data_IF_957765111340
#
_entry.id   IF_957765111340
#
_cell.length_a   1.000
_cell.length_b   1.000
_cell.length_c   1.000
_cell.angle_alpha   90.00
_cell.angle_beta   90.00
_cell.angle_gamma   90.00
#
_symmetry.space_group_name_H-M   'P 1'
#
loop_
_entity.id
_entity.type
_entity.pdbx_description
1 polymer ?
#
# COMPACT_ATOMS: atom_id res chain seq x y z
N UNK A 1 -7.63 -35.90 -10.01
CA UNK A 1 -8.20 -35.29 -8.96
C UNK A 1 -9.51 -34.49 -9.69
N UNK A 2 -10.60 -34.82 -9.52
CA UNK A 2 -11.65 -34.10 -10.09
C UNK A 2 -12.34 -32.86 -9.30
N UNK A 3 -12.68 -31.73 -10.05
CA UNK A 3 -13.14 -30.44 -9.46
C UNK A 3 -14.35 -30.95 -8.24
N UNK A 4 -14.74 -29.87 -7.62
CA UNK A 4 -15.31 -30.06 -6.50
C UNK A 4 -17.34 -30.50 -7.00
N UNK A 5 -17.17 -32.17 -7.33
CA UNK A 5 -18.92 -32.45 -7.73
C UNK A 5 -19.50 -32.26 -7.00
N UNK A 6 -20.57 -31.86 -7.17
CA UNK A 6 -22.22 -31.59 -6.34
C UNK A 6 -22.04 -33.02 -5.84
N UNK A 7 -23.31 -32.72 -4.71
CA UNK A 7 -23.81 -33.85 -4.56
C UNK A 7 -24.39 -35.12 -5.47
N UNK A 8 -25.04 -34.73 -6.37
CA UNK A 8 -25.92 -35.25 -7.51
C UNK A 8 -24.75 -36.10 -8.29
N UNK A 9 -23.42 -35.36 -8.47
CA UNK A 9 -22.40 -35.90 -9.33
C UNK A 9 -22.09 -36.87 -8.40
N UNK A 10 -21.18 -36.47 -6.99
CA UNK A 10 -21.09 -38.03 -5.68
C UNK A 10 -22.13 -38.82 -6.45
N UNK A 11 -22.93 -39.06 -6.08
CA UNK A 11 -23.90 -39.92 -6.04
C UNK A 11 -24.26 -40.52 -7.56
N UNK A 12 -24.03 -39.64 -8.49
CA UNK A 12 -23.91 -40.80 -10.21
C UNK A 12 -23.10 -41.64 -10.56
N UNK A 13 -21.81 -40.60 -9.57
CA UNK A 13 -20.59 -41.37 -10.05
C UNK A 13 -20.02 -42.90 -8.76
N UNK A 14 -20.85 -42.36 -7.44
CA UNK A 14 -21.02 -44.02 -7.18
C UNK A 14 -21.53 -45.29 -7.49
N UNK A 15 -22.70 -44.61 -8.33
CA UNK A 15 -23.63 -45.71 -8.97
C UNK A 15 -23.08 -46.00 -10.19
N UNK A 16 -22.23 -45.39 -10.48
CA UNK A 16 -21.30 -45.77 -12.07
C UNK A 16 -20.51 -46.28 -11.16
N UNK A 17 -19.59 -46.63 -10.30
CA UNK A 17 -18.77 -47.75 -10.13
C UNK A 17 -19.29 -48.70 -9.42
N UNK A 18 -20.29 -48.88 -8.15
CA UNK A 18 -21.10 -50.34 -8.31
C UNK A 18 -21.22 -50.58 -9.34
N UNK A 19 -22.33 -50.05 -10.50
CA UNK A 19 -22.25 -51.18 -11.70
C UNK A 19 -21.31 -51.43 -12.44
N UNK A 20 -20.28 -50.65 -12.51
CA UNK A 20 -18.62 -51.11 -13.25
C UNK A 20 -18.01 -51.91 -12.59
N UNK A 21 -18.23 -52.35 -10.90
CA UNK A 21 -17.67 -53.59 -10.03
C UNK A 21 -19.00 -54.67 -9.91
N UNK A 22 -19.76 -54.59 -10.53
CA UNK A 22 -20.88 -55.73 -10.59
C UNK A 22 -21.52 -56.20 -9.01
N UNK A 23 -21.95 -54.93 -8.42
CA UNK A 23 -22.10 -54.98 -7.23
C UNK A 23 -23.60 -54.04 -7.00
N UNK A 24 -24.79 -54.87 -6.09
CA UNK A 24 -25.92 -54.99 -6.52
C UNK A 24 -25.87 -53.37 -5.77
N UNK A 25 -27.04 -52.67 -6.31
CA UNK A 25 -27.18 -51.43 -5.98
C UNK A 25 -27.75 -51.41 -4.57
N UNK A 26 -27.92 -50.58 -3.89
CA UNK A 26 -28.13 -50.46 -2.45
C UNK A 26 -29.16 -49.27 -2.87
N UNK A 27 -30.41 -49.33 -2.08
CA UNK A 27 -31.82 -48.69 -1.86
C UNK A 27 -30.82 -47.09 -1.87
N UNK A 28 -31.61 -46.16 -2.57
CA UNK A 28 -31.40 -45.38 -3.08
C UNK A 28 -31.20 -44.57 -1.65
N UNK A 29 -31.87 -44.15 -0.67
CA UNK A 29 -31.44 -43.61 0.91
C UNK A 29 -30.69 -44.21 1.59
N UNK A 30 -29.59 -45.76 1.22
CA UNK A 30 -28.69 -45.92 1.81
C UNK A 30 -27.77 -45.42 1.19
N UNK A 31 -27.58 -45.36 -0.31
CA UNK A 31 -26.21 -44.59 -0.78
C UNK A 31 -26.57 -43.11 -0.15
N UNK A 32 -27.51 -42.56 -0.69
CA UNK A 32 -27.31 -41.00 -0.50
C UNK A 32 -26.87 -40.77 1.11
N UNK A 33 -26.82 -41.95 2.26
CA UNK A 33 -26.54 -41.29 3.66
C UNK A 33 -24.99 -41.61 3.44
N UNK A 34 -24.78 -42.37 2.43
CA UNK A 34 -23.10 -43.00 2.56
C UNK A 34 -22.48 -42.04 1.68
N UNK A 35 -23.16 -41.19 0.71
CA UNK A 35 -22.27 -40.42 -0.34
C UNK A 35 -22.24 -39.42 1.10
N UNK A 36 -23.02 -38.78 1.64
CA UNK A 36 -22.94 -37.24 2.74
C UNK A 36 -22.42 -37.85 3.68
N UNK A 37 -22.15 -38.95 4.59
CA UNK A 37 -20.82 -39.60 5.39
C UNK A 37 -19.52 -39.11 4.87
N UNK A 38 -19.41 -39.84 3.38
CA UNK A 38 -18.35 -39.49 2.67
C UNK A 38 -17.85 -38.55 2.90
N UNK A 39 -18.84 -37.22 2.06
CA UNK A 39 -18.45 -36.14 1.77
C UNK A 39 -17.93 -35.57 3.33
N UNK A 40 -18.71 -35.34 4.51
CA UNK A 40 -18.71 -34.98 5.74
C UNK A 40 -17.12 -35.77 6.38
N UNK A 41 -16.47 -36.90 6.61
CA UNK A 41 -15.43 -37.44 6.50
C UNK A 41 -14.10 -36.82 5.38
N UNK A 42 -15.03 -36.53 4.25
CA UNK A 42 -13.74 -35.68 3.76
C UNK A 42 -13.28 -34.53 3.99
N UNK A 43 -15.15 -33.76 4.34
CA UNK A 43 -14.83 -32.38 4.91
C UNK A 43 -14.03 -32.07 6.21
N UNK A 44 -14.06 -33.01 7.19
CA UNK A 44 -13.60 -33.01 8.40
C UNK A 44 -11.72 -32.63 8.35
N UNK A 45 -11.17 -33.97 7.60
CA UNK A 45 -9.91 -33.70 7.29
C UNK A 45 -9.53 -32.79 6.45
N UNK A 46 -10.34 -31.76 5.53
CA UNK A 46 -9.60 -30.84 5.35
C UNK A 46 -9.56 -29.60 6.33
N UNK A 47 -10.10 -29.70 7.56
CA UNK A 47 -10.35 -28.97 8.51
C UNK A 47 -9.05 -29.53 9.44
N UNK A 48 -8.79 -30.82 9.45
CA UNK A 48 -7.69 -31.32 10.08
C UNK A 48 -6.46 -30.83 9.55
N UNK A 49 -5.82 -30.87 8.10
CA UNK A 49 -5.35 -30.55 7.45
C UNK A 49 -4.93 -28.75 7.74
N UNK A 50 -6.16 -28.09 7.43
CA UNK A 50 -5.53 -26.67 7.77
C UNK A 50 -5.52 -26.29 9.01
N UNK A 51 -6.05 -26.82 10.11
CA UNK A 51 -5.50 -26.89 11.47
C UNK A 51 -4.16 -27.85 12.04
N UNK A 52 -3.75 -28.14 11.22
CA UNK A 52 -2.60 -28.76 11.17
C UNK A 52 -1.42 -27.69 10.53
N UNK A 53 -1.74 -27.77 9.31
CA UNK A 53 -0.97 -26.06 8.49
C UNK A 53 -0.98 -24.93 9.45
N UNK A 54 -1.67 -24.55 10.15
CA UNK A 54 -1.68 -23.52 11.27
C UNK A 54 -0.60 -23.77 12.16
N UNK A 55 -0.58 -25.03 12.66
CA UNK A 55 0.39 -25.36 13.55
C UNK A 55 1.41 -25.29 13.38
N UNK A 56 1.77 -26.20 12.07
CA UNK A 56 3.26 -26.67 11.49
C UNK A 56 3.94 -25.01 11.86
N UNK A 57 3.44 -24.11 11.01
CA UNK A 57 3.78 -22.26 10.96
C UNK A 57 4.05 -22.12 12.71
N UNK A 58 3.46 -21.77 13.28
CA UNK A 58 3.23 -21.50 14.61
C UNK A 58 2.68 -22.32 15.39
N UNK A 59 3.19 -22.72 16.69
CA UNK A 59 2.13 -23.69 17.63
C UNK A 59 0.88 -22.55 18.39
N UNK A 60 1.11 -21.96 18.50
CA UNK A 60 0.54 -20.57 19.16
C UNK A 60 -0.41 -20.15 17.63
N UNK A 61 -0.53 -20.41 17.03
CA UNK A 61 -1.31 -19.44 15.74
C UNK A 61 -2.62 -19.95 15.78
N UNK A 62 -3.23 -20.80 16.30
CA UNK A 62 -4.31 -21.54 16.07
C UNK A 62 -5.38 -20.80 17.34
N UNK A 63 -4.30 -20.75 18.21
CA UNK A 63 -4.41 -19.58 19.93
C UNK A 63 -4.67 -18.39 19.70
N UNK A 64 -3.55 -17.81 18.70
CA UNK A 64 -3.84 -16.36 18.35
C UNK A 64 -5.13 -16.12 17.48
N UNK A 65 -5.15 -17.13 16.50
CA UNK A 65 -6.48 -16.72 15.60
C UNK A 65 -7.86 -16.54 16.00
N UNK A 66 -8.13 -17.94 17.32
CA UNK A 66 -9.09 -18.03 18.25
C UNK A 66 -9.79 -16.49 19.48
N UNK A 67 -7.98 -16.00 19.44
CA UNK A 67 -8.21 -14.91 20.16
C UNK A 67 -8.68 -13.87 19.58
N UNK A 68 -8.44 -13.67 18.13
CA UNK A 68 -8.89 -12.52 17.47
C UNK A 68 -10.15 -12.42 17.20
N UNK A 69 -10.98 -13.70 17.38
CA UNK A 69 -12.43 -13.58 17.79
C UNK A 69 -12.80 -12.89 18.66
N UNK A 70 -12.11 -12.66 19.88
CA UNK A 70 -12.89 -11.87 21.22
C UNK A 70 -12.47 -10.19 21.30
N UNK A 71 -13.31 -9.74 21.30
CA UNK A 71 -13.75 -8.08 21.49
C UNK A 71 -13.37 -7.81 23.08
N UNK A 72 -11.47 -6.92 23.02
CA UNK A 72 -11.12 -6.29 23.70
C UNK A 72 -12.11 -5.83 24.76
N UNK A 73 -11.57 -5.33 26.07
CA UNK A 73 -12.18 -4.58 26.59
C UNK A 73 -11.95 -3.22 26.23
N UNK A 74 -13.21 -2.17 26.03
CA UNK A 74 -13.08 -0.91 25.49
C UNK A 74 -13.18 -0.71 23.98
N UNK A 75 -12.95 -1.44 23.11
CA UNK A 75 -13.33 -1.65 21.84
C UNK A 75 -14.39 -2.14 21.16
N UNK A 76 -15.30 -1.51 19.76
CA UNK A 76 -16.31 -2.47 19.46
C UNK A 76 -16.71 -3.69 18.44
N UNK A 77 -15.11 -3.71 18.10
CA UNK A 77 -14.62 -4.74 17.10
C UNK A 77 -13.81 -5.41 17.92
N UNK A 78 -13.77 -6.68 17.10
CA UNK A 78 -12.84 -7.78 17.39
C UNK A 78 -11.68 -7.68 16.59
N UNK A 79 -10.42 -8.10 16.89
CA UNK A 79 -9.16 -7.63 15.89
C UNK A 79 -9.39 -8.44 14.74
N UNK A 80 -10.43 -9.21 14.39
CA UNK A 80 -10.57 -10.03 13.15
C UNK A 80 -11.78 -9.42 12.27
N UNK A 81 -12.79 -8.79 12.94
CA UNK A 81 -13.57 -7.62 12.30
C UNK A 81 -13.02 -6.41 11.99
N UNK A 82 -11.84 -5.46 12.47
CA UNK A 82 -11.28 -4.90 12.17
C UNK A 82 -10.34 -5.24 11.07
N UNK A 83 -9.63 -6.34 10.96
CA UNK A 83 -8.90 -6.74 9.74
C UNK A 83 -10.47 -6.57 8.30
N UNK A 84 -11.08 -7.08 8.66
CA UNK A 84 -12.32 -7.01 7.45
C UNK A 84 -12.59 -5.91 6.95
N UNK A 85 -12.34 -4.61 7.30
CA UNK A 85 -12.70 -3.24 6.85
C UNK A 85 -11.78 -2.95 6.26
N UNK A 86 -11.76 -2.95 4.71
CA UNK A 86 -11.07 -2.07 3.56
C UNK A 86 -10.94 -0.76 4.36
N UNK A 87 -9.90 -0.11 3.69
CA UNK A 87 -9.58 1.38 3.44
C UNK A 87 -11.04 1.98 2.63
N UNK A 88 -11.76 3.05 3.31
CA UNK A 88 -12.62 3.62 2.77
C UNK A 88 -12.67 5.12 2.14
N UNK A 89 -11.65 5.51 2.00
CA UNK A 89 -11.18 6.85 1.79
C UNK A 89 -10.05 7.22 1.26
N UNK A 90 -9.83 7.44 0.13
CA UNK A 90 -8.40 8.41 -0.21
C UNK A 90 -7.45 9.10 0.78
N UNK A 91 -6.34 9.06 1.62
CA UNK A 91 -5.95 9.91 2.40
C UNK A 91 -4.54 9.43 2.79
N UNK A 92 -3.96 10.43 3.37
CA UNK A 92 -2.75 9.86 4.08
C UNK A 92 -2.96 8.89 5.24
N UNK A 93 -3.48 8.83 6.10
CA UNK A 93 -4.43 8.28 7.43
C UNK A 93 -4.70 7.41 6.80
N UNK A 94 -5.78 7.29 6.04
CA UNK A 94 -6.36 6.28 5.71
C UNK A 94 -4.85 5.32 5.00
N UNK A 95 -4.21 5.33 4.43
CA UNK A 95 -3.13 4.79 4.07
C UNK A 95 -1.84 4.09 5.18
N UNK A 96 -1.94 4.97 6.02
CA UNK A 96 -1.67 4.13 7.36
C UNK A 96 -1.94 3.46 8.27
N UNK A 97 -3.18 4.01 7.92
CA UNK A 97 -4.19 2.26 8.19
C UNK A 97 -4.40 0.96 7.52
N UNK A 98 -4.25 1.36 6.45
CA UNK A 98 -4.35 0.25 5.42
C UNK A 98 -2.89 -0.48 5.61
N UNK A 99 -1.61 0.00 5.87
CA UNK A 99 -0.24 -0.45 5.91
C UNK A 99 -0.20 -1.09 7.02
N UNK A 100 -1.36 -0.51 8.30
CA UNK A 100 -0.97 -1.33 9.65
C UNK A 100 -1.52 -2.44 9.88
N UNK A 101 -2.78 -2.30 9.18
CA UNK A 101 -3.96 -3.62 8.98
C UNK A 101 -2.83 -4.68 7.91
N UNK A 102 -1.90 -4.48 7.00
CA UNK A 102 -1.21 -5.02 6.35
C UNK A 102 -0.13 -5.72 6.57
N UNK A 103 0.83 -5.18 7.90
CA UNK A 103 1.45 -5.45 8.96
C UNK A 103 0.99 -6.67 9.83
N UNK A 104 0.07 -6.28 10.62
CA UNK A 104 -0.53 -6.70 11.58
C UNK A 104 -1.44 -8.40 10.66
N UNK A 105 -1.77 -8.59 9.66
CA UNK A 105 -1.95 -9.92 9.12
C UNK A 105 -0.55 -10.58 8.53
N UNK A 106 0.30 -9.82 8.26
CA UNK A 106 1.72 -10.36 7.95
C UNK A 106 2.58 -10.92 9.27
N UNK A 107 2.56 -10.37 10.44
CA UNK A 107 2.71 -10.92 12.03
C UNK A 107 1.95 -12.37 12.52
N UNK A 108 1.39 -12.32 11.68
CA UNK A 108 0.50 -13.74 11.75
C UNK A 108 1.50 -14.78 10.88
N UNK A 109 2.29 -14.79 10.29
CA UNK A 109 2.85 -15.58 8.70
C UNK A 109 2.26 -16.01 8.42
N UNK A 110 0.59 -16.16 8.12
CA UNK A 110 -0.31 -17.48 7.30
C UNK A 110 -0.12 -17.46 5.87
N UNK A 111 0.39 -16.62 5.41
CA UNK A 111 1.35 -17.30 4.12
C UNK A 111 1.82 -18.73 4.14
N UNK A 112 3.07 -18.24 4.98
CA UNK A 112 3.76 -19.55 5.05
C UNK A 112 2.86 -21.00 5.88
N UNK A 113 1.95 -20.98 5.96
CA UNK A 113 1.21 -22.75 5.86
C UNK A 113 1.26 -23.02 4.53
N UNK A 114 1.52 -24.54 4.67
CA UNK A 114 1.51 -25.01 3.56
C UNK A 114 -0.14 -25.55 3.44
N UNK A 115 -0.56 -25.00 2.36
CA UNK A 115 -2.15 -25.61 1.86
C UNK A 115 -2.30 -26.44 0.67
N UNK A 116 -1.30 -27.14 0.21
CA UNK A 116 -1.34 -27.25 -1.15
C UNK A 116 -1.87 -28.72 -1.24
N UNK A 117 -1.96 -29.55 -0.10
CA UNK A 117 -2.48 -30.49 -0.15
C UNK A 117 -4.54 -30.75 -0.38
N UNK A 118 -4.24 -28.94 -0.35
CA UNK A 118 -6.20 -28.82 -0.05
C UNK A 118 -6.43 -27.82 -1.12
N UNK A 119 -7.34 -28.21 -2.33
CA UNK A 119 -8.03 -27.76 -2.96
C UNK A 119 -8.04 -26.23 -3.35
N UNK A 120 -7.48 -25.33 -3.96
CA UNK A 120 -7.70 -23.61 -3.77
C UNK A 120 -9.21 -23.13 -3.45
N UNK A 121 -9.98 -23.84 -4.40
CA UNK A 121 -11.49 -23.62 -4.63
C UNK A 121 -12.09 -24.29 -3.10
N UNK A 122 -11.45 -24.64 -2.20
CA UNK A 122 -12.18 -25.13 -0.46
C UNK A 122 -11.69 -24.41 -0.09
N UNK A 123 -10.16 -23.86 -0.14
CA UNK A 123 -9.73 -22.25 0.90
C UNK A 123 -10.49 -21.73 0.87
N UNK A 124 -10.78 -20.99 -0.72
CA UNK A 124 -11.53 -19.68 -1.14
C UNK A 124 -13.01 -19.88 -0.86
N UNK A 125 -13.69 -21.26 -1.02
CA UNK A 125 -14.39 -21.09 0.25
C UNK A 125 -15.02 -21.10 1.45
N UNK A 126 -13.83 -21.46 1.83
CA UNK A 126 -14.36 -21.28 3.94
C UNK A 126 -13.40 -19.63 3.64
N UNK A 127 -12.63 -19.05 3.14
CA UNK A 127 -12.13 -17.84 3.40
C UNK A 127 -13.69 -17.35 3.04
N UNK A 128 -14.27 -17.46 1.75
CA UNK A 128 -15.72 -16.47 1.90
C UNK A 128 -17.03 -16.47 2.90
N UNK A 129 -16.94 -18.11 3.51
CA UNK A 129 -18.21 -18.29 4.71
C UNK A 129 -17.40 -17.07 5.91
N UNK A 130 -15.75 -17.48 6.10
CA UNK A 130 -15.55 -16.59 6.64
C UNK A 130 -15.85 -14.94 6.88
N UNK A 131 -16.17 -14.71 5.89
CA UNK A 131 -16.08 -12.80 5.32
C UNK A 131 -17.24 -12.36 5.62
N UNK A 132 -18.37 -13.65 5.04
CA UNK A 132 -19.64 -13.26 5.39
C UNK A 132 -19.78 -13.21 7.02
N UNK A 133 -19.30 -14.65 7.52
CA UNK A 133 -19.83 -14.78 8.74
C UNK A 133 -19.33 -13.72 9.94
N UNK A 134 -20.20 -13.71 11.02
CA UNK A 134 -19.76 -12.35 11.88
C UNK A 134 -19.37 -13.43 13.08
N UNK A 135 -17.69 -12.65 13.97
CA UNK A 135 -17.28 -13.58 14.46
C UNK A 135 -18.07 -14.42 15.93
N UNK A 136 -19.19 -14.06 16.23
CA UNK A 136 -20.50 -14.97 17.10
C UNK A 136 -20.54 -16.27 16.07
N UNK A 137 -20.87 -16.11 14.96
CA UNK A 137 -21.08 -17.67 13.94
C UNK A 137 -19.73 -18.47 13.78
N UNK A 138 -18.81 -17.70 13.87
CA UNK A 138 -17.11 -18.53 13.89
C UNK A 138 -16.77 -19.05 14.88
N UNK A 139 -17.08 -18.87 16.38
CA UNK A 139 -17.05 -19.16 17.83
C UNK A 139 -18.08 -20.12 17.92
N UNK A 140 -18.85 -20.19 17.12
CA UNK A 140 -19.65 -20.97 17.41
C UNK A 140 -19.26 -22.37 16.83
N UNK A 141 -18.68 -22.64 15.58
CA UNK A 141 -18.21 -23.29 15.09
C UNK A 141 -17.07 -24.89 15.88
N UNK A 142 -17.05 -25.88 15.68
CA UNK A 142 -16.76 -27.12 16.41
C UNK A 142 -15.21 -26.99 16.17
N UNK A 143 -14.04 -27.82 16.62
CA UNK A 143 -12.54 -27.47 16.30
C UNK A 143 -12.09 -29.17 15.51
N UNK A 144 -11.60 -29.39 14.63
CA UNK A 144 -10.80 -28.34 13.89
C UNK A 144 -11.42 -27.27 12.84
N UNK A 145 -12.86 -27.71 12.98
CA UNK A 145 -13.63 -26.64 11.42
C UNK A 145 -13.04 -25.25 12.04
N UNK A 146 -13.11 -24.93 13.33
CA UNK A 146 -13.14 -23.20 13.22
C UNK A 146 -11.57 -22.67 12.95
N UNK A 147 -10.41 -23.14 13.62
CA UNK A 147 -9.01 -23.40 13.17
C UNK A 147 -8.97 -22.84 12.06
N UNK A 148 -9.54 -23.85 10.89
CA UNK A 148 -9.63 -24.09 9.66
C UNK A 148 -10.02 -23.42 9.07
N UNK A 149 -11.34 -22.79 9.39
CA UNK A 149 -11.98 -21.33 8.41
C UNK A 149 -11.17 -20.34 8.91
N UNK A 150 -11.03 -19.94 10.24
CA UNK A 150 -9.91 -18.88 10.61
C UNK A 150 -8.26 -19.00 9.65
N UNK A 151 -8.17 -19.71 9.13
CA UNK A 151 -6.40 -19.36 8.37
C UNK A 151 -7.11 -19.21 7.73
N UNK A 152 -8.01 -20.59 6.65
CA UNK A 152 -8.33 -19.54 5.05
C UNK A 152 -9.26 -18.05 5.23
N UNK A 153 -9.78 -18.09 6.21
CA UNK A 153 -10.48 -16.34 6.43
C UNK A 153 -8.51 -15.23 5.99
N UNK A 154 -8.09 -15.86 7.40
CA UNK A 154 -6.89 -14.77 7.26
C UNK A 154 -5.92 -14.92 6.24
N UNK A 155 -5.77 -15.85 5.19
CA UNK A 155 -4.78 -16.17 4.21
C UNK A 155 -5.48 -15.18 3.35
N UNK A 156 -6.79 -14.96 3.07
CA UNK A 156 -7.36 -14.54 1.98
C UNK A 156 -7.61 -12.88 2.54
N UNK A 157 -7.36 -12.31 3.45
CA UNK A 157 -7.77 -10.82 4.29
C UNK A 157 -6.33 -10.57 4.21
N UNK A 158 -5.22 -11.18 4.06
CA UNK A 158 -3.79 -10.96 4.04
C UNK A 158 -3.25 -10.57 2.38
N UNK A 159 -3.87 -11.17 1.98
CA UNK A 159 -3.82 -10.90 0.40
C UNK A 159 -4.47 -9.34 0.10
N UNK A 160 -5.70 -9.76 0.11
CA UNK A 160 -6.74 -8.48 0.24
C UNK A 160 -5.95 -7.17 0.82
N UNK A 161 -5.47 -7.22 1.64
CA UNK A 161 -4.59 -6.40 3.04
C UNK A 161 -3.61 -5.38 1.58
N UNK A 162 -3.47 -6.59 1.26
CA UNK A 162 -1.78 -6.03 0.79
C UNK A 162 -2.11 -5.35 -0.68
N UNK A 163 -3.17 -5.69 -1.29
CA UNK A 163 -3.86 -5.34 -2.74
C UNK A 163 -4.46 -4.20 -2.33
N UNK A 164 -5.25 -3.95 -1.10
CA UNK A 164 -5.87 -2.54 -1.06
C UNK A 164 -4.77 -1.38 -0.73
N UNK A 165 -3.83 -1.76 -0.06
CA UNK A 165 -2.71 -0.86 -0.12
C UNK A 165 -1.61 -0.36 -1.08
N UNK A 166 -1.42 -1.59 -2.23
CA UNK A 166 -1.19 -1.12 -3.69
C UNK A 166 -2.04 0.00 -4.59
N UNK A 167 -3.23 -0.92 -4.23
CA UNK A 167 -3.94 0.52 -5.10
C UNK A 167 -4.43 1.66 -4.33
N UNK A 168 -4.36 1.73 -3.06
CA UNK A 168 -4.73 3.19 -2.41
C UNK A 168 -3.67 3.94 -2.95
N UNK A 169 -1.98 2.86 -2.63
CA UNK A 169 -0.90 3.96 -2.71
C UNK A 169 -1.14 4.52 -4.36
N UNK A 170 -1.24 3.52 -5.38
CA UNK A 170 -1.20 4.40 -7.06
C UNK A 170 -2.92 5.50 -7.01
N UNK A 171 -3.47 5.46 -5.81
CA UNK A 171 -4.85 6.50 -6.27
C UNK A 171 -4.06 7.19 -5.75
N UNK A 172 -3.66 7.52 -4.37
CA UNK A 172 -2.84 8.47 -3.88
C UNK A 172 -1.69 9.35 -4.97
N UNK A 173 -1.03 8.58 -5.40
CA UNK A 173 0.41 9.23 -6.18
C UNK A 173 -0.59 9.90 -7.38
N UNK A 174 -1.50 9.02 -7.89
CA UNK A 174 -2.46 10.09 -8.99
C UNK A 174 -2.98 11.04 -8.82
N UNK A 175 -3.54 10.76 -7.87
CA UNK A 175 -4.49 11.70 -7.23
C UNK A 175 -4.21 13.22 -6.63
N UNK A 176 -3.58 12.60 -5.85
CA UNK A 176 -2.72 13.83 -4.69
C UNK A 176 -1.39 14.39 -5.16
N UNK A 177 -0.63 13.59 -6.04
CA UNK A 177 0.62 13.82 -6.52
C UNK A 177 1.10 14.31 -7.88
N UNK A 178 0.55 13.90 -8.57
CA UNK A 178 0.85 14.00 -10.07
C UNK A 178 -0.67 14.95 -10.78
N UNK A 179 -1.61 14.80 -10.12
CA UNK A 179 -3.12 15.11 -11.02
C UNK A 179 -2.48 16.86 -9.92
N UNK A 180 -2.18 17.13 -8.69
CA UNK A 180 -1.81 18.46 -8.17
C UNK A 180 -0.71 18.80 -8.55
N UNK A 181 0.46 18.15 -9.29
CA UNK A 181 1.39 19.12 -9.81
C UNK A 181 1.16 19.64 -11.29
N UNK A 182 0.75 18.58 -12.30
CA UNK A 182 -0.14 19.01 -13.55
C UNK A 182 -0.89 20.46 -13.26
N UNK A 183 -2.17 20.29 -12.18
CA UNK A 183 -3.11 21.22 -12.50
C UNK A 183 -1.78 22.60 -11.95
N UNK A 184 -1.06 22.86 -10.81
CA UNK A 184 0.05 23.73 -10.73
C UNK A 184 0.76 24.22 -12.20
N UNK A 185 1.10 22.91 -12.54
CA UNK A 185 2.07 23.42 -13.65
C UNK A 185 1.50 24.10 -14.85
N UNK A 186 0.29 23.75 -15.04
CA UNK A 186 -0.50 24.25 -16.63
C UNK A 186 -1.30 25.40 -15.52
N UNK A 187 -1.46 25.54 -14.16
CA UNK A 187 -1.64 27.69 -13.90
C UNK A 187 -0.79 27.88 -14.16
N UNK A 188 0.22 27.63 -13.73
CA UNK A 188 1.41 28.62 -14.02
C UNK A 188 2.27 29.03 -15.32
N UNK A 189 1.68 27.70 -16.79
CA UNK A 189 1.66 27.94 -17.96
C UNK A 189 0.80 28.95 -18.30
N UNK A 190 -0.61 28.70 -18.14
CA UNK A 190 -1.96 29.76 -18.82
C UNK A 190 -1.03 30.95 -17.82
N UNK A 191 -0.37 31.57 -16.62
CA UNK A 191 -0.17 32.27 -16.05
C UNK A 191 0.69 33.27 -17.45
N UNK A 192 2.12 32.47 -17.74
CA UNK A 192 3.19 33.07 -18.20
C UNK A 192 2.73 33.22 -20.16
N UNK A 193 0.96 32.69 -20.86
CA UNK A 193 0.97 33.05 -21.85
C UNK A 193 1.09 34.59 -21.89
N UNK A 194 0.59 35.25 -21.59
CA UNK A 194 0.67 36.81 -21.79
C UNK A 194 1.73 37.50 -22.28
N UNK A 195 3.43 36.68 -21.66
CA UNK A 195 4.35 37.07 -21.57
C UNK A 195 5.29 36.91 -22.81
N UNK A 196 4.65 35.33 -23.48
CA UNK A 196 4.70 34.43 -24.29
C UNK A 196 4.16 35.63 -25.89
N UNK A 197 3.12 35.74 -25.50
CA UNK A 197 2.26 36.48 -26.72
C UNK A 197 2.74 37.94 -27.17
N UNK A 198 3.24 38.36 -26.19
CA UNK A 198 3.96 39.73 -25.97
C UNK A 198 5.31 39.56 -26.57
N UNK A 199 6.52 38.44 -26.46
CA UNK A 199 7.12 38.24 -27.38
C UNK A 199 7.00 37.70 -28.50
N UNK A 200 6.25 36.74 -28.47
CA UNK A 200 5.98 36.15 -29.91
C UNK A 200 5.76 37.81 -31.46
N UNK A 201 4.67 38.63 -30.58
CA UNK A 201 4.30 39.41 -30.97
C UNK A 201 5.35 40.31 -31.79
N UNK A 202 6.52 40.83 -30.59
CA UNK A 202 7.47 41.48 -31.25
C UNK A 202 8.69 40.79 -31.97
N UNK A 203 8.86 39.48 -31.98
CA UNK A 203 9.68 38.08 -33.06
C UNK A 203 8.68 38.79 -34.53
N UNK A 204 7.64 38.53 -34.45
CA UNK A 204 6.89 38.41 -35.51
C UNK A 204 6.88 39.07 -36.52
N UNK A 205 6.77 40.74 -35.74
CA UNK A 205 7.08 42.43 -36.43
C UNK A 205 9.04 41.92 -36.94
N UNK A 206 9.91 41.55 -36.14
CA UNK A 206 10.98 42.08 -36.46
C UNK A 206 11.27 40.68 -37.80
N UNK A 207 10.78 39.30 -37.60
CA UNK A 207 10.97 38.53 -39.02
C UNK A 207 10.16 38.82 -40.28
N UNK A 208 8.63 39.84 -40.05
CA UNK A 208 8.49 40.22 -41.36
C UNK A 208 9.12 41.13 -42.01
N UNK A 209 9.69 42.00 -41.05
CA UNK A 209 10.78 42.84 -41.65
C UNK A 209 12.19 42.39 -42.55
N UNK A 210 12.42 41.46 -41.48
CA UNK A 210 13.54 40.65 -42.01
C UNK A 210 13.55 40.14 -43.37
N UNK A 211 12.19 39.52 -43.77
CA UNK A 211 11.70 38.65 -44.81
C UNK A 211 11.32 39.57 -45.91
N UNK A 212 11.04 40.67 -45.70
CA UNK A 212 10.88 41.97 -46.84
C UNK A 212 12.35 42.53 -46.94
N UNK A 213 13.24 42.32 -46.44
CA UNK A 213 14.35 42.90 -46.51
C UNK A 213 15.21 41.91 -47.75
N UNK A 214 14.74 40.60 -47.17
CA UNK A 214 15.80 39.34 -47.81
C UNK A 214 14.96 39.56 -49.20
N UNK A 215 13.60 39.44 -49.31
CA UNK A 215 12.95 39.68 -50.73
C UNK A 215 13.37 40.78 -51.41
N UNK A 216 13.50 42.10 -50.67
CA UNK A 216 13.80 43.04 -51.61
C UNK A 216 15.42 43.16 -52.18
N UNK A 217 16.26 42.45 -51.46
CA UNK A 217 17.42 41.87 -52.14
C UNK A 217 17.60 41.28 -53.24
N UNK A 218 16.54 40.32 -52.93
CA UNK A 218 16.88 38.89 -54.05
C UNK A 218 16.10 39.53 -55.35
N UNK A 219 15.36 40.61 -55.62
CA UNK A 219 14.77 40.78 -56.39
C UNK A 219 15.92 42.14 -57.09
N UNK A 220 16.59 42.80 -56.62
CA UNK A 220 17.20 43.86 -57.01
C UNK A 220 19.02 43.42 -57.49
N UNK A 221 19.42 42.19 -57.11
CA UNK A 221 20.49 41.40 -56.90
C UNK A 221 21.54 42.66 -56.04
N UNK A 222 21.21 42.93 -54.97
CA UNK A 222 21.65 43.61 -54.47
C UNK A 222 22.42 42.84 -52.94
N UNK A 223 23.37 43.76 -52.56
CA UNK A 223 24.25 42.78 -51.44
C UNK A 223 23.57 43.32 -50.27
N UNK A 224 23.06 42.36 -49.59
CA UNK A 224 22.26 42.65 -48.20
C UNK A 224 23.34 43.09 -47.58
N UNK A 225 22.80 44.79 -46.81
CA UNK A 225 24.36 45.25 -45.59
C UNK A 225 23.66 45.13 -44.47
N UNK A 226 24.22 44.36 -43.69
CA UNK A 226 23.37 44.18 -42.40
C UNK A 226 23.10 45.46 -41.65
N UNK A 227 24.18 46.23 -41.72
CA UNK A 227 24.16 47.51 -41.12
C UNK A 227 22.73 48.39 -41.56
N UNK A 228 22.16 48.12 -42.99
CA UNK A 228 21.34 48.55 -42.93
C UNK A 228 19.94 48.20 -42.57
N UNK A 229 20.15 46.98 -42.60
CA UNK A 229 19.29 46.19 -42.12
C UNK A 229 18.77 45.92 -40.86
N UNK A 230 19.85 46.66 -39.62
CA UNK A 230 19.62 46.91 -38.28
C UNK A 230 19.29 48.16 -38.05
N UNK A 231 19.53 48.93 -38.98
CA UNK A 231 18.67 49.92 -38.67
C UNK A 231 17.30 50.22 -38.88
N UNK A 232 17.13 49.52 -40.33
CA UNK A 232 15.78 49.02 -40.50
C UNK A 232 15.07 48.41 -39.46
N UNK A 233 15.17 47.59 -38.38
CA UNK A 233 14.76 47.05 -37.74
C UNK A 233 15.03 47.77 -36.12
N UNK A 234 15.62 48.65 -35.83
CA UNK A 234 15.43 49.30 -34.80
C UNK A 234 14.90 50.59 -34.56
N UNK A 235 13.97 50.99 -36.44
CA UNK A 235 12.84 51.83 -36.70
C UNK A 235 11.50 51.24 -35.76
N UNK A 236 11.52 50.36 -35.62
CA UNK A 236 10.11 49.12 -35.41
C UNK A 236 10.19 48.71 -34.02
N UNK A 237 11.03 47.97 -33.96
CA UNK A 237 11.82 47.45 -32.50
C UNK A 237 13.38 47.84 -32.06
N UNK A 238 13.85 48.51 -31.25
CA UNK A 238 14.95 48.90 -30.29
C UNK A 238 15.50 47.59 -30.14
N UNK A 239 16.86 47.11 -30.41
CA UNK A 239 17.52 46.10 -30.13
C UNK A 239 17.56 45.19 -29.20
N UNK A 240 17.38 45.93 -27.89
CA UNK A 240 17.13 45.26 -26.17
C UNK A 240 16.05 44.81 -26.02
N UNK A 241 14.78 45.09 -26.87
CA UNK A 241 13.54 44.62 -26.94
C UNK A 241 13.77 43.27 -27.44
N UNK A 242 14.17 42.97 -28.58
CA UNK A 242 14.40 41.69 -29.68
C UNK A 242 15.10 40.88 -28.46
N UNK A 243 16.32 41.26 -27.95
CA UNK A 243 16.84 40.20 -27.51
C UNK A 243 16.39 39.36 -25.95
N UNK A 244 15.39 40.81 -25.42
CA UNK A 244 14.58 40.35 -24.20
C UNK A 244 13.06 39.43 -25.00
N UNK A 245 12.77 39.48 -25.99
CA UNK A 245 11.68 38.57 -26.64
C UNK A 245 12.38 37.32 -26.77
N UNK A 246 13.38 37.08 -27.28
CA UNK A 246 14.58 36.06 -27.68
C UNK A 246 14.34 35.78 -26.71
N UNK A 247 15.32 35.98 -25.29
CA UNK A 247 15.34 35.40 -24.06
C UNK A 247 14.09 34.94 -23.81
N UNK A 248 12.75 35.35 -23.51
CA UNK A 248 11.59 35.30 -22.93
C UNK A 248 10.71 34.46 -23.55
N UNK A 249 11.28 33.84 -24.88
CA UNK A 249 10.75 32.44 -25.64
C UNK A 249 11.83 31.54 -25.85
N UNK A 250 13.05 31.74 -25.80
CA UNK A 250 13.90 30.23 -24.99
C UNK A 250 13.96 30.28 -23.79
N UNK A 251 13.31 30.86 -22.78
CA UNK A 251 12.79 30.66 -21.65
C UNK A 251 11.53 29.91 -21.10
N UNK A 252 10.61 30.06 -21.81
CA UNK A 252 9.10 29.58 -21.62
C UNK A 252 9.37 28.20 -22.86
N UNK A 253 9.79 28.07 -23.84
CA UNK A 253 9.76 27.18 -25.14
C UNK A 253 11.31 26.21 -25.64
N UNK A 254 11.66 25.80 -24.17
CA UNK A 254 12.60 24.95 -24.60
C UNK A 254 12.99 24.68 -26.10
N UNK A 255 13.74 24.12 -26.32
CA UNK A 255 13.94 22.69 -28.05
C UNK A 255 13.52 21.62 -27.70
N UNK A 256 13.53 21.14 -25.94
CA UNK A 256 13.08 19.47 -26.31
C UNK A 256 11.69 19.31 -26.33
N UNK A 257 10.82 19.15 -26.92
CA UNK A 257 9.56 17.97 -26.87
C UNK A 257 9.19 17.60 -25.71
N UNK A 258 10.10 17.15 -24.61
CA UNK A 258 9.70 16.90 -23.44
C UNK A 258 10.05 17.61 -22.26
N UNK A 259 10.15 19.26 -22.26
CA UNK A 259 9.69 20.50 -21.67
C UNK A 259 8.74 20.35 -20.42
N UNK A 260 7.37 20.17 -21.19
CA UNK A 260 6.48 20.03 -20.56
C UNK A 260 6.52 18.45 -19.15
N UNK A 261 6.76 17.28 -19.55
CA UNK A 261 6.80 16.51 -18.77
C UNK A 261 7.93 16.86 -17.69
N UNK A 262 9.45 17.55 -18.03
CA UNK A 262 10.66 18.12 -17.06
C UNK A 262 10.00 18.76 -16.35
N UNK A 263 9.52 19.93 -16.46
CA UNK A 263 8.76 21.35 -15.80
C UNK A 263 8.07 20.29 -14.32
N UNK A 264 6.98 19.46 -15.40
CA UNK A 264 5.97 18.86 -14.13
C UNK A 264 6.75 17.88 -13.15
N UNK A 265 7.67 17.20 -13.43
CA UNK A 265 8.96 16.35 -12.50
C UNK A 265 9.27 17.15 -11.50
N UNK A 266 10.15 18.31 -11.76
CA UNK A 266 10.44 19.28 -11.29
C UNK A 266 9.42 19.76 -10.50
N UNK A 267 8.53 20.33 -10.88
CA UNK A 267 7.43 20.69 -9.76
C UNK A 267 6.99 19.49 -8.60
N UNK A 268 6.96 18.33 -8.89
CA UNK A 268 6.68 17.20 -8.18
C UNK A 268 7.99 16.87 -7.16
N UNK A 269 9.35 17.36 -7.80
CA UNK A 269 10.32 17.51 -6.77
C UNK A 269 10.51 18.62 -5.99
N UNK A 270 10.25 19.70 -6.40
CA UNK A 270 10.17 20.73 -5.27
C UNK A 270 8.88 20.72 -4.25
N UNK A 271 7.78 20.09 -4.68
CA UNK A 271 6.27 20.18 -3.74
C UNK A 271 6.67 18.89 -2.56
N UNK A 272 7.55 17.81 -2.69
CA UNK A 272 7.89 16.44 -2.06
C UNK A 272 9.28 16.93 -1.70
N UNK A 273 10.07 17.55 -2.10
CA UNK A 273 11.41 17.69 -1.80
C UNK A 273 10.95 17.18 -0.27
N UNK A 274 11.48 16.07 0.35
CA UNK A 274 11.27 15.38 1.86
C UNK A 274 12.01 16.22 2.74
N UNK A 275 11.04 16.91 3.74
CA UNK A 275 11.27 17.33 4.66
C UNK A 275 12.50 15.92 5.20
N UNK A 276 13.23 15.83 4.77
CA UNK A 276 14.36 15.00 5.15
C UNK A 276 14.54 14.87 7.09
N UNK A 277 13.85 14.15 7.86
CA UNK A 277 13.98 13.99 8.96
C UNK A 277 15.56 14.12 9.57
N UNK A 278 15.70 15.36 10.42
CA UNK A 278 16.62 16.07 10.97
C UNK A 278 17.71 14.87 11.18
N UNK A 279 18.77 14.28 10.92
CA UNK A 279 19.10 13.07 11.16
C UNK A 279 19.53 11.62 10.22
N UNK A 280 18.81 11.55 8.97
CA UNK A 280 19.12 10.50 7.86
C UNK A 280 20.39 11.31 7.42
N UNK A 281 21.36 10.22 7.09
CA UNK A 281 22.41 10.24 6.38
C UNK A 281 22.14 10.29 4.89
N UNK A 282 22.78 11.18 4.00
CA UNK A 282 22.53 11.30 2.61
C UNK A 282 22.93 10.15 2.05
N UNK A 283 21.96 9.16 1.94
CA UNK A 283 22.35 8.15 0.60
C UNK A 283 22.23 9.19 -0.38
N UNK A 284 23.57 9.27 -1.17
CA UNK A 284 23.77 10.00 -2.78
C UNK A 284 23.23 9.12 -3.72
N UNK A 285 22.21 9.46 -3.98
CA UNK A 285 21.43 9.15 -5.27
C UNK A 285 22.67 9.93 -6.31
N UNK A 286 23.66 9.80 -6.89
CA UNK A 286 24.58 9.99 -8.17
C UNK A 286 23.57 9.25 -8.95
N UNK A 287 22.31 10.61 -10.15
CA UNK A 287 21.82 10.50 -10.98
C UNK A 287 23.17 10.02 -11.97
N UNK A 288 24.14 8.65 -12.35
CA UNK A 288 24.55 8.75 -13.62
C UNK A 288 23.80 9.03 -14.65
N UNK A 289 24.08 10.02 -15.80
CA UNK A 289 23.90 9.61 -17.08
C UNK A 289 25.03 8.61 -17.22
N UNK A 290 24.66 7.68 -18.58
CA UNK A 290 25.31 6.74 -18.95
C UNK A 290 24.76 6.70 -20.40
N UNK A 291 25.92 7.18 -20.93
CA UNK A 291 25.63 6.36 -22.63
C UNK A 291 26.38 4.77 -22.57
N UNK A 292 25.79 4.56 -23.21
CA UNK A 292 25.84 2.55 -23.55
C UNK A 292 27.36 2.09 -24.91
N UNK A 293 28.12 1.40 -23.67
CA UNK A 293 29.19 1.15 -24.48
C UNK A 293 30.47 0.50 -23.93
N UNK A 294 30.19 -0.65 -23.03
CA UNK A 294 31.60 -1.37 -22.26
C UNK A 294 30.72 -2.47 -22.25
N UNK A 295 31.94 -3.60 -22.20
CA UNK A 295 31.46 -5.21 -21.39
C UNK A 295 32.75 -5.27 -20.24
N UNK A 296 32.28 -6.29 -19.82
CA UNK A 296 32.77 -6.04 -18.58
C UNK A 296 34.49 -6.63 -17.71
N UNK A 297 34.55 -5.73 -17.24
CA UNK A 297 36.01 -5.85 -16.10
C UNK A 297 35.55 -6.35 -14.64
N UNK A 298 36.10 -7.76 -14.19
CA UNK A 298 36.29 -8.09 -12.61
C UNK A 298 36.31 -6.87 -11.61
N UNK A 299 34.85 -7.37 -10.67
CA UNK A 299 35.24 -6.70 -9.56
C UNK A 299 33.94 -7.43 -8.38
N UNK A 300 34.53 -7.92 -7.85
CA UNK A 300 33.76 -8.34 -6.64
C UNK A 300 32.56 -7.47 -6.18
N UNK A 301 31.56 -8.61 -5.76
CA UNK A 301 30.28 -8.35 -4.74
C UNK A 301 30.16 -8.67 -3.51
N UNK A 302 30.79 -7.58 -2.52
CA UNK A 302 30.22 -7.52 -1.30
C UNK A 302 28.70 -7.97 -0.95
N UNK A 303 28.60 -8.69 -0.99
CA UNK A 303 27.28 -9.61 -0.34
C UNK A 303 27.37 -9.15 1.27
N UNK A 304 26.22 -7.94 1.59
CA UNK A 304 25.89 -8.01 2.96
C UNK A 304 24.70 -8.90 2.99
N UNK A 305 25.69 -9.77 3.95
CA UNK A 305 25.08 -11.23 4.75
C UNK A 305 24.60 -10.62 5.87
N UNK A 306 22.80 -10.75 6.17
CA UNK A 306 21.98 -10.80 7.19
C UNK A 306 22.51 -12.19 7.77
N UNK A 307 22.74 -12.21 9.17
CA UNK A 307 22.87 -12.79 9.97
C UNK A 307 21.70 -13.73 10.70
N UNK A 308 21.28 -14.89 10.87
CA UNK A 308 20.75 -15.81 10.83
C UNK A 308 20.99 -16.34 12.08
N UNK A 309 20.88 -16.39 12.97
CA UNK A 309 21.07 -17.91 14.66
C UNK A 309 20.81 -17.08 15.88
N UNK A 310 19.23 -17.51 16.32
CA UNK A 310 19.72 -18.56 17.48
C UNK A 310 19.97 -17.82 18.66
N UNK A 311 19.38 -17.11 19.75
CA UNK A 311 19.57 -17.45 21.09
C UNK A 311 18.16 -17.56 21.83
N UNK A 312 17.80 -18.65 22.42
CA UNK A 312 16.31 -19.13 23.18
C UNK A 312 17.45 -19.04 24.97
N UNK A 313 16.59 -18.87 26.13
CA UNK A 313 15.02 -18.73 26.46
C UNK A 313 15.51 -17.38 27.46
N UNK A 314 14.64 -16.44 27.11
CA UNK A 314 14.25 -15.36 28.51
C UNK A 314 12.38 -14.90 28.65
N UNK A 315 11.73 -15.28 28.96
CA UNK A 315 10.97 -15.09 29.50
C UNK A 315 10.68 -13.38 30.35
N UNK A 316 10.30 -12.33 28.37
CA UNK A 316 9.76 -11.29 28.72
C UNK A 316 8.78 -10.86 27.92
N UNK A 317 7.80 -10.46 29.25
CA UNK A 317 6.64 -9.87 28.54
C UNK A 317 6.79 -9.00 27.45
N UNK A 318 6.10 -9.68 26.57
CA UNK A 318 5.79 -8.86 25.28
C UNK A 318 4.61 -8.11 25.27
N UNK A 319 4.32 -6.76 26.22
CA UNK A 319 3.46 -6.23 25.46
C UNK A 319 2.78 -5.49 24.54
N UNK A 320 2.12 -6.12 23.89
CA UNK A 320 1.33 -5.04 22.74
C UNK A 320 1.64 -3.86 22.43
N UNK A 321 2.38 -3.16 21.54
CA UNK A 321 3.00 -1.78 21.06
C UNK A 321 1.78 -0.88 20.63
N UNK A 322 0.66 -1.37 21.22
CA UNK A 322 -0.43 -0.23 20.82
C UNK A 322 -0.37 1.00 21.79
N UNK A 323 -0.10 1.64 22.60
CA UNK A 323 0.00 2.21 23.89
C UNK A 323 0.70 3.29 23.09
N UNK A 324 1.96 3.18 22.88
CA UNK A 324 2.95 3.72 22.50
C UNK A 324 2.76 5.10 21.46
N UNK A 325 2.59 4.38 20.42
CA UNK A 325 2.20 4.86 19.12
C UNK A 325 1.02 5.85 19.03
N UNK A 326 0.02 5.78 19.96
CA UNK A 326 -0.99 6.88 19.89
C UNK A 326 -0.65 7.79 21.43
N UNK A 327 0.07 7.72 22.35
CA UNK A 327 1.20 8.72 23.05
C UNK A 327 2.04 9.54 22.02
N UNK A 328 2.54 9.12 21.53
CA UNK A 328 3.33 10.46 20.79
C UNK A 328 2.51 11.26 19.79
N UNK A 329 1.66 10.21 19.41
CA UNK A 329 0.27 11.22 18.36
C UNK A 329 0.10 12.33 18.87
N UNK A 330 -0.46 12.09 20.29
CA UNK A 330 -0.90 13.10 21.23
C UNK A 330 0.30 14.54 21.60
N UNK A 331 0.93 13.85 21.61
CA UNK A 331 2.14 15.45 22.18
C UNK A 331 2.18 16.50 20.87
N UNK A 332 1.68 15.56 19.45
CA UNK A 332 2.21 16.61 18.39
C UNK A 332 0.99 17.63 18.05
N UNK A 333 -0.50 17.70 18.92
CA UNK A 333 -1.39 17.98 18.22
C UNK A 333 -2.28 19.67 19.75
N UNK A 334 -1.39 19.60 20.24
CA UNK A 334 -1.33 20.96 21.35
C UNK A 334 -0.36 21.99 21.54
N UNK A 335 -0.33 22.83 20.71
CA UNK A 335 0.11 23.73 20.85
C UNK A 335 -0.76 25.22 19.85
N UNK A 336 -2.22 25.61 19.78
CA UNK A 336 -2.83 26.89 20.09
C UNK A 336 -3.76 27.00 20.32
N UNK A 337 -3.66 28.13 21.32
CA UNK A 337 -4.73 28.72 21.90
C UNK A 337 -4.55 29.18 23.52
N UNK A 338 -4.21 30.13 23.68
CA UNK A 338 -4.57 30.79 25.57
C UNK A 338 -5.77 31.03 25.32
N UNK A 339 -6.49 30.89 26.67
CA UNK A 339 -7.52 31.35 27.44
C UNK A 339 -7.26 30.81 28.74
N UNK A 340 -7.18 31.25 29.89
CA UNK A 340 -7.66 31.44 31.27
C UNK A 340 -8.76 30.15 32.03
N UNK A 341 -8.79 29.72 32.80
CA UNK A 341 -9.60 28.78 33.38
C UNK A 341 -8.73 28.19 34.66
N UNK A 342 -8.82 28.93 35.99
CA UNK A 342 -8.11 27.93 36.81
C UNK A 342 -8.54 26.77 37.14
N UNK A 343 -8.24 25.42 37.21
CA UNK A 343 -8.81 24.36 38.11
C UNK A 343 -7.63 23.84 38.78
N UNK A 344 -8.43 23.53 39.86
CA UNK A 344 -7.26 23.09 41.56
C UNK A 344 -6.42 22.02 41.18
N UNK A 345 -5.43 21.33 41.55
CA UNK A 345 -5.22 20.87 41.66
C UNK A 345 -5.19 19.90 43.04
N UNK A 346 -5.38 18.92 43.29
CA UNK A 346 -6.28 18.63 44.85
C UNK A 346 -5.62 17.37 44.50
N UNK A 347 -4.49 17.19 45.58
CA UNK A 347 -3.53 16.14 45.76
C UNK A 347 -4.14 15.03 46.94
N UNK A 348 -4.53 14.00 46.77
CA UNK A 348 -5.00 13.00 48.30
C UNK A 348 -4.87 11.61 47.23
N UNK A 349 -3.98 10.64 47.97
CA UNK A 349 -3.95 10.59 49.65
C UNK A 349 -4.41 9.13 49.49
N UNK A 350 -3.80 7.81 49.69
CA UNK A 350 -3.93 6.64 50.63
C UNK A 350 -5.01 6.23 50.81
N UNK A 351 -5.53 5.04 50.03
CA UNK A 351 -5.48 3.46 51.35
C UNK A 351 -5.27 2.58 50.67
N UNK A 352 -4.20 1.87 51.25
CA UNK A 352 -3.87 0.47 51.07
C UNK A 352 -4.32 0.06 52.22
N UNK A 353 -5.52 -1.43 52.44
CA UNK A 353 -5.40 -1.97 53.40
C UNK A 353 -4.39 -3.23 53.60
N UNK A 354 -4.11 -2.98 54.95
CA UNK A 354 -3.22 -4.34 55.24
C UNK A 354 -3.82 -5.50 55.56
N UNK A 355 -2.74 -6.47 54.81
CA UNK A 355 -3.20 -7.93 55.50
C UNK A 355 -2.31 -7.89 56.99
N UNK A 356 -3.09 -8.68 57.98
CA UNK A 356 -2.35 -9.36 59.22
C UNK A 356 -1.89 -10.18 58.83
N UNK A 357 -0.01 -10.43 59.09
CA UNK A 357 0.99 -11.15 59.49
C UNK A 357 0.42 -11.84 60.86
N UNK A 358 0.30 -12.80 61.33
CA UNK A 358 0.09 -13.08 62.58
C UNK A 358 1.26 -14.07 62.63
N UNK A 359 2.31 -14.16 63.88
CA UNK A 359 3.23 -14.87 64.07
C UNK A 359 3.15 -16.17 65.12
N UNK A 360 3.74 -17.07 65.19
CA UNK A 360 4.11 -18.14 65.59
C UNK A 360 3.96 -18.70 67.03
N UNK A 361 3.25 -19.48 67.58
CA UNK A 361 3.43 -20.56 68.94
C UNK A 361 3.12 -21.12 69.44
N UNK A 362 3.18 -22.62 69.74
CA UNK A 362 2.78 -23.52 71.14
C UNK A 362 1.77 -24.42 70.99
N UNK A 363 2.49 -25.56 70.93
CA UNK A 363 1.27 -27.00 71.22
C UNK A 363 0.34 -26.88 71.63
N UNK A 364 -0.74 -27.67 71.19
CA UNK A 364 -0.39 -29.31 72.27
C UNK A 364 -1.73 -30.29 70.73
#
# INVERSE_FOLDING_TARGET
MGPCRGPAALFNQAVGWLLSNRILLPGITVLDRLVSKARSDAAERVYELLAAAARDVDPMLPGRLRQSLRVPTGFRFSELESWKQSPTRISGPAMVSALDRALELESLRVRDADCSVVPPSRIAALGRYGMVSKAAALVSLVEPRRTGTLLALVKHLDAVAVDDVLDLFALLMSTRLINQARAASNTDRLASLPRLEKASRILALVNRQLIAALDAAASEDNVLNADALWRSLEEVVPKDQIVAAVETVTELVPDDDGSAEVATRVALAERYRTNTCPGAPEAGWAAGDGDPEEEPGSGEAVAVAVPVEGAGPGVGDWQPTVARVRAAATICHGASAGASGHVLVRSSGSSFPALPMTRPGCNR
#
